data_IF_134826467181
#
_entry.id   IF_134826467181
#
_cell.length_a   1.000
_cell.length_b   1.000
_cell.length_c   1.000
_cell.angle_alpha   90.00
_cell.angle_beta   90.00
_cell.angle_gamma   90.00
#
_symmetry.space_group_name_H-M   'P 1'
#
loop_
_entity.id
_entity.type
_entity.pdbx_description
1 polymer ?
#
# COMPACT_ATOMS: atom_id res chain seq x y z
N UNK A 1 -17.46 13.97 -1.95
CA UNK A 1 -15.75 14.15 -1.73
C UNK A 1 -15.77 13.01 -0.92
N UNK A 2 -14.44 12.54 -1.65
CA UNK A 2 -14.23 11.02 -0.83
C UNK A 2 -13.22 11.75 0.03
N UNK A 3 -13.58 11.42 1.15
CA UNK A 3 -13.14 11.92 2.71
C UNK A 3 -12.24 11.25 2.51
N UNK A 4 -11.66 9.75 2.54
CA UNK A 4 -10.57 8.66 2.54
C UNK A 4 -9.44 8.64 2.15
N UNK A 5 -8.49 8.96 3.00
CA UNK A 5 -7.48 9.46 2.58
C UNK A 5 -6.22 8.12 1.47
N UNK A 6 -7.39 7.07 2.46
CA UNK A 6 -6.50 5.81 2.23
C UNK A 6 -7.23 4.76 1.03
N UNK A 7 -8.40 5.19 0.38
CA UNK A 7 -9.31 4.92 -0.95
C UNK A 7 -10.63 3.91 -0.40
N UNK A 8 -10.63 3.77 0.57
CA UNK A 8 -11.99 2.61 1.38
C UNK A 8 -11.73 1.66 1.39
N UNK A 9 -12.25 0.63 1.84
CA UNK A 9 -12.27 -0.93 2.16
C UNK A 9 -11.34 -1.23 0.44
N UNK A 10 -10.55 -2.54 0.26
CA UNK A 10 -10.09 -3.06 -0.83
C UNK A 10 -10.83 -3.43 -1.37
N UNK A 11 -11.50 -4.37 -0.46
CA UNK A 11 -12.47 -5.26 -0.86
C UNK A 11 -14.17 -5.28 0.08
N UNK A 12 -14.49 -4.25 -0.36
CA UNK A 12 -16.02 -4.14 0.42
C UNK A 12 -16.74 -4.83 -0.03
N UNK A 13 -17.04 -5.32 1.24
CA UNK A 13 -18.69 -6.32 1.49
C UNK A 13 -19.92 -5.68 0.79
N UNK A 14 -20.66 -6.46 0.11
CA UNK A 14 -22.08 -5.32 -0.26
C UNK A 14 -23.00 -5.56 1.24
N UNK A 15 -23.16 -4.21 2.04
CA UNK A 15 -24.50 -4.39 2.82
C UNK A 15 -23.62 -3.64 4.02
N UNK A 16 -21.83 -4.36 4.28
CA UNK A 16 -21.34 -3.87 5.35
C UNK A 16 -20.62 -3.29 5.48
N UNK A 17 -20.46 -2.35 4.72
CA UNK A 17 -19.42 -1.14 4.22
C UNK A 17 -18.92 -0.01 5.51
N UNK A 18 -20.19 -0.12 6.21
CA UNK A 18 -19.88 0.69 7.25
C UNK A 18 -19.44 -0.18 8.82
N UNK A 19 -19.47 -1.33 8.43
CA UNK A 19 -19.09 -2.35 9.45
C UNK A 19 -17.97 -2.34 10.34
N UNK A 20 -17.14 -1.81 10.72
CA UNK A 20 -15.70 -1.75 11.15
C UNK A 20 -14.89 -3.73 11.25
N UNK A 21 -16.10 -3.96 11.47
CA UNK A 21 -15.57 -5.70 11.85
C UNK A 21 -15.58 -6.04 9.90
N UNK A 22 -16.19 -5.66 9.23
CA UNK A 22 -15.57 -6.31 8.32
C UNK A 22 -14.71 -5.35 7.00
N UNK A 23 -13.57 -4.44 7.52
CA UNK A 23 -13.51 -3.17 6.77
C UNK A 23 -11.85 -3.55 6.30
N UNK A 24 -11.12 -4.37 7.29
CA UNK A 24 -10.58 -5.13 6.43
C UNK A 24 -9.18 -4.18 5.90
N UNK A 25 -8.33 -4.43 5.18
CA UNK A 25 -7.72 -3.59 4.55
C UNK A 25 -8.22 -2.49 3.62
N UNK A 26 -7.59 -1.36 3.85
CA UNK A 26 -7.28 -0.03 2.97
C UNK A 26 -7.30 -0.68 1.38
N UNK A 27 -7.94 0.10 0.30
CA UNK A 27 -6.93 0.05 -0.72
C UNK A 27 -5.38 0.59 -0.56
N UNK A 28 -5.12 1.86 -0.36
CA UNK A 28 -4.01 1.91 -0.21
C UNK A 28 -2.81 0.91 0.89
N UNK A 29 -3.57 0.26 1.41
CA UNK A 29 -2.64 -0.86 2.59
C UNK A 29 -2.23 -1.80 0.90
N UNK A 30 -3.24 -2.28 0.45
CA UNK A 30 -3.43 -3.56 -1.12
C UNK A 30 -2.37 -2.61 -1.61
N UNK A 31 -2.55 -1.40 -2.15
CA UNK A 31 -1.60 -1.15 -3.62
C UNK A 31 -0.27 -1.09 -2.78
N UNK A 32 0.02 -1.32 -1.20
CA UNK A 32 1.37 -0.97 -0.85
C UNK A 32 2.27 -2.35 -0.43
N UNK A 33 1.20 -3.31 -0.14
CA UNK A 33 1.48 -4.56 -0.47
C UNK A 33 1.63 -5.08 -1.70
N UNK A 34 0.72 -4.87 -3.00
CA UNK A 34 1.56 -5.06 -4.15
C UNK A 34 2.31 -4.73 -4.58
N UNK A 35 2.82 -2.90 -4.23
CA UNK A 35 4.51 -2.71 -4.55
C UNK A 35 5.38 -3.35 -4.24
N UNK A 36 5.36 -4.04 -2.71
CA UNK A 36 6.98 -4.37 -2.11
C UNK A 36 6.94 -5.69 -2.73
N UNK A 37 6.56 -6.58 -3.82
CA UNK A 37 6.42 -8.00 -4.85
C UNK A 37 7.42 -7.57 -6.17
N UNK A 38 7.60 -6.12 -6.30
CA UNK A 38 7.75 -5.69 -8.00
C UNK A 38 8.97 -4.39 -7.19
N UNK A 39 8.79 -3.68 -6.83
CA UNK A 39 10.56 -2.63 -5.74
C UNK A 39 11.48 -4.17 -6.16
N UNK A 40 12.35 -3.69 -7.09
CA UNK A 40 13.80 -4.32 -7.02
C UNK A 40 14.36 -4.46 -5.32
N UNK A 41 15.21 -5.57 -5.55
CA UNK A 41 15.37 -5.57 -4.01
C UNK A 41 16.43 -4.77 -4.34
N UNK A 42 17.11 -4.01 -2.90
CA UNK A 42 18.41 -2.95 -3.32
C UNK A 42 19.29 -4.08 -3.63
N UNK A 43 20.48 -3.45 -4.31
CA UNK A 43 21.32 -3.99 -5.17
C UNK A 43 22.49 -4.91 -4.27
N UNK A 44 21.75 -5.25 -2.91
CA UNK A 44 22.33 -5.48 -1.66
C UNK A 44 22.41 -7.39 -2.16
N UNK A 45 21.53 -7.66 -2.74
CA UNK A 45 21.09 -9.41 -2.90
C UNK A 45 21.94 -10.49 -2.99
N UNK A 46 23.31 -9.65 -3.04
CA UNK A 46 24.66 -10.93 -2.77
C UNK A 46 25.52 -10.53 -1.68
N UNK A 47 25.15 -11.77 -0.24
CA UNK A 47 25.89 -11.53 0.67
C UNK A 47 26.29 -11.26 1.68
N UNK A 48 25.08 -10.04 2.05
CA UNK A 48 24.85 -9.25 3.16
C UNK A 48 23.33 -9.08 3.89
N UNK A 49 23.44 -9.14 5.40
CA UNK A 49 22.05 -9.39 5.87
C UNK A 49 21.71 -7.70 5.23
N UNK A 50 20.29 -7.66 5.18
CA UNK A 50 19.50 -6.38 5.11
C UNK A 50 19.54 -5.64 6.48
N UNK A 51 19.26 -4.09 6.79
CA UNK A 51 19.42 -3.26 7.57
C UNK A 51 18.03 -2.91 7.75
N UNK A 52 17.62 -2.56 9.07
CA UNK A 52 16.20 -1.89 9.07
C UNK A 52 16.11 -0.67 8.62
N UNK A 53 17.12 0.48 8.55
CA UNK A 53 16.99 1.42 7.35
C UNK A 53 16.57 1.04 6.21
N UNK A 54 17.05 -0.47 5.55
CA UNK A 54 17.05 -0.64 4.63
C UNK A 54 15.73 -1.15 4.14
N UNK A 55 15.16 -1.90 5.36
CA UNK A 55 13.44 -2.45 5.42
C UNK A 55 12.63 -1.04 5.48
N UNK A 56 12.96 -0.17 6.42
CA UNK A 56 12.46 1.20 6.49
C UNK A 56 12.44 1.97 4.78
N UNK A 57 13.09 1.74 4.39
CA UNK A 57 13.21 2.71 2.96
C UNK A 57 12.49 2.47 2.00
N UNK A 58 12.29 0.48 2.08
CA UNK A 58 11.64 -0.16 1.00
C UNK A 58 9.98 -0.06 1.12
N UNK A 59 9.61 -0.29 2.59
CA UNK A 59 8.61 0.47 3.50
C UNK A 59 7.71 1.74 2.27
N UNK A 60 9.08 2.70 2.81
CA UNK A 60 8.66 4.04 2.14
C UNK A 60 8.52 3.96 0.88
N UNK A 61 8.92 3.05 0.08
CA UNK A 61 8.87 3.14 -1.71
C UNK A 61 7.58 2.55 -1.99
N UNK A 62 7.29 1.57 -0.84
CA UNK A 62 6.09 0.99 -1.32
C UNK A 62 4.46 1.96 -1.08
N UNK A 63 4.84 3.14 0.11
CA UNK A 63 3.56 3.74 0.18
C UNK A 63 3.65 4.83 -0.74
N UNK A 64 4.75 5.27 -0.83
CA UNK A 64 5.20 6.12 -2.15
C UNK A 64 3.97 5.92 -3.61
N UNK A 65 4.23 4.58 -3.64
CA UNK A 65 3.38 3.90 -5.09
C UNK A 65 2.01 3.73 -4.46
N UNK A 66 2.03 3.25 -3.14
CA UNK A 66 0.13 3.16 -3.28
C UNK A 66 0.19 4.74 -3.11
N UNK A 67 0.21 5.55 -2.86
CA UNK A 67 -0.39 7.42 -2.60
C UNK A 67 -0.22 7.37 -4.69
N UNK A 68 1.01 7.39 -5.41
CA UNK A 68 0.63 7.48 -6.41
C UNK A 68 -0.39 7.09 -7.67
N UNK A 69 -0.66 5.65 -7.13
CA UNK A 69 -1.60 5.23 -7.36
C UNK A 69 -3.45 5.67 -7.03
N UNK A 70 -3.66 6.29 -6.11
CA UNK A 70 -4.47 6.38 -5.11
C UNK A 70 -4.67 7.89 -6.07
N UNK A 71 -3.83 8.51 -6.13
CA UNK A 71 -4.01 9.83 -6.86
C UNK A 71 -4.16 9.78 -8.56
N UNK A 72 -3.49 9.01 -9.00
CA UNK A 72 -3.60 8.24 -10.43
C UNK A 72 -5.40 8.06 -10.68
N UNK A 73 -5.94 7.33 -9.83
CA UNK A 73 -7.16 6.64 -9.56
C UNK A 73 -8.01 8.00 -9.40
N UNK A 74 -7.90 9.12 -8.75
CA UNK A 74 -8.72 9.94 -8.46
C UNK A 74 -8.74 11.11 -9.57
N UNK A 75 -7.39 11.47 -9.90
CA UNK A 75 -7.18 12.41 -11.24
C UNK A 75 -8.63 12.24 -12.65
N UNK A 76 -9.17 12.87 -12.57
CA UNK A 76 -10.19 12.89 -14.12
C UNK A 76 -10.03 14.01 -14.86
#
# INVERSE_FOLDING_TARGET
>A
MNTDKDGGNAFPIPGLQDDPDFNGLSVRDYFAAKASTVIKPPTDYMGRAETDEEYAAWAQKCWRMADSLLAARGAK
#
